data_IF_536075610966
#
_entry.id   IF_536075610966
#
_cell.length_a   1.000
_cell.length_b   1.000
_cell.length_c   1.000
_cell.angle_alpha   90.00
_cell.angle_beta   90.00
_cell.angle_gamma   90.00
#
_symmetry.space_group_name_H-M   'P 1'
#
loop_
_entity.id
_entity.type
_entity.pdbx_description
1 polymer ?
#
# COMPACT_ATOMS: atom_id res chain seq x y z
N UNK A 1 -11.02 12.77 17.40
CA UNK A 1 -9.63 13.14 16.51
C UNK A 1 -9.69 11.71 16.11
N UNK A 2 -8.91 11.65 14.59
CA UNK A 2 -8.89 11.07 14.36
C UNK A 2 -7.02 10.79 14.40
N UNK A 3 -6.81 9.51 14.91
CA UNK A 3 -5.25 9.16 15.71
C UNK A 3 -4.10 9.33 13.94
N UNK A 4 -4.25 10.17 13.14
CA UNK A 4 -3.14 10.40 12.09
C UNK A 4 -1.77 9.59 12.38
N UNK A 5 -1.51 9.22 13.78
CA UNK A 5 -0.33 8.57 14.08
C UNK A 5 -0.30 7.38 14.25
N UNK A 6 -1.37 6.80 14.39
CA UNK A 6 -1.43 5.24 15.00
C UNK A 6 -0.57 4.80 14.19
N UNK A 7 -0.51 4.61 12.52
CA UNK A 7 0.23 3.44 12.04
C UNK A 7 1.45 4.35 11.57
N UNK A 8 1.67 5.58 11.64
CA UNK A 8 3.21 6.60 11.43
C UNK A 8 4.56 6.06 12.19
N UNK A 9 3.83 6.09 13.80
CA UNK A 9 5.03 5.84 14.43
C UNK A 9 5.39 4.90 14.74
N UNK A 10 4.96 3.62 14.68
CA UNK A 10 4.87 2.51 14.69
C UNK A 10 6.06 1.91 13.30
N UNK A 11 5.93 2.96 12.18
CA UNK A 11 6.70 2.72 11.09
C UNK A 11 7.66 2.95 11.12
N UNK A 12 8.20 4.63 11.54
CA UNK A 12 9.26 5.09 12.49
C UNK A 12 9.70 4.21 13.20
N UNK A 13 9.61 3.61 14.27
CA UNK A 13 9.92 2.49 14.86
C UNK A 13 10.92 1.60 14.50
N UNK A 14 9.90 0.51 13.02
CA UNK A 14 10.70 0.00 12.53
C UNK A 14 11.52 0.14 11.69
N UNK A 15 12.17 1.29 11.17
CA UNK A 15 12.68 1.86 10.56
C UNK A 15 14.16 1.95 11.26
N UNK A 16 13.93 3.05 12.62
CA UNK A 16 15.06 2.69 13.17
C UNK A 16 15.77 1.36 13.83
N UNK A 17 14.67 0.97 14.05
CA UNK A 17 15.17 -0.71 14.21
C UNK A 17 15.90 -1.38 13.54
N UNK A 18 16.01 -1.25 12.28
CA UNK A 18 16.39 -1.86 10.96
C UNK A 18 17.64 -1.49 11.27
N UNK A 19 17.67 -0.60 11.36
CA UNK A 19 19.43 0.43 11.29
C UNK A 19 20.18 0.00 12.40
N UNK A 20 19.85 -0.41 13.65
CA UNK A 20 20.24 -1.11 14.45
C UNK A 20 21.15 -2.52 14.48
N UNK A 21 20.20 -2.95 14.14
CA UNK A 21 20.64 -5.12 13.96
C UNK A 21 20.24 -5.14 12.97
N UNK A 22 21.50 -5.16 12.00
CA UNK A 22 20.72 -5.84 10.29
C UNK A 22 20.84 -7.36 10.29
N UNK A 23 20.92 -8.35 10.82
CA UNK A 23 20.52 -9.38 11.32
C UNK A 23 19.69 -9.93 10.02
N UNK A 24 19.70 -10.91 9.32
CA UNK A 24 18.73 -11.55 7.97
C UNK A 24 17.72 -11.39 8.25
N UNK A 25 17.03 -12.17 9.32
CA UNK A 25 16.03 -12.84 10.22
C UNK A 25 15.07 -11.86 10.49
N UNK A 26 15.71 -10.93 11.38
CA UNK A 26 15.16 -10.02 12.15
C UNK A 26 14.87 -8.91 10.80
N UNK A 27 15.37 -8.49 9.81
CA UNK A 27 15.30 -7.77 8.91
C UNK A 27 13.73 -8.28 8.16
N UNK A 28 13.89 -9.61 7.95
CA UNK A 28 12.68 -10.11 7.39
C UNK A 28 11.38 -10.42 8.29
N UNK A 29 11.60 -10.42 9.54
CA UNK A 29 10.22 -10.06 9.85
C UNK A 29 10.01 -8.52 10.55
N UNK A 30 10.67 -7.82 11.06
CA UNK A 30 10.64 -6.65 10.74
C UNK A 30 9.63 -5.89 9.27
N UNK A 31 10.59 -6.56 8.49
CA UNK A 31 9.54 -6.12 7.16
C UNK A 31 8.34 -6.50 6.98
N UNK A 32 7.93 -8.15 7.21
CA UNK A 32 6.53 -8.38 7.50
C UNK A 32 6.08 -7.25 8.22
N UNK A 33 6.37 -6.80 9.13
CA UNK A 33 5.69 -5.87 10.45
C UNK A 33 5.28 -5.12 9.70
N UNK A 34 6.27 -4.27 8.70
CA UNK A 34 6.01 -2.63 7.72
C UNK A 34 4.74 -2.95 6.92
N UNK A 35 4.91 -4.02 6.03
CA UNK A 35 4.29 -4.68 5.18
C UNK A 35 2.38 -4.64 5.62
N UNK A 36 2.39 -5.13 6.76
CA UNK A 36 0.98 -5.38 7.64
C UNK A 36 0.49 -3.95 7.99
N UNK A 37 1.64 -3.18 8.29
CA UNK A 37 0.81 -1.51 8.27
C UNK A 37 0.59 -0.80 7.19
N UNK A 38 1.47 -1.02 5.74
CA UNK A 38 1.33 -0.52 5.16
C UNK A 38 0.25 -0.88 3.54
N UNK A 39 -0.07 -2.45 4.01
CA UNK A 39 -1.46 -3.31 3.33
C UNK A 39 -2.64 -2.35 4.43
N UNK A 40 -3.21 -2.47 5.60
CA UNK A 40 -3.82 -1.43 6.49
C UNK A 40 -4.13 -0.11 5.60
N UNK A 41 -2.96 0.45 5.99
CA UNK A 41 -2.86 1.79 5.07
C UNK A 41 -3.52 2.11 3.63
N UNK A 42 -2.87 0.87 2.66
CA UNK A 42 -3.24 0.96 1.50
C UNK A 42 -4.30 0.25 1.13
N UNK A 43 -5.28 -0.20 2.44
CA UNK A 43 -6.65 -1.21 1.52
C UNK A 43 -7.24 0.28 2.34
N UNK A 44 -7.28 0.96 3.17
CA UNK A 44 -7.57 2.16 3.58
C UNK A 44 -8.71 1.14 5.18
N UNK A 45 -8.18 0.54 5.77
CA UNK A 45 -8.63 -0.59 7.44
C UNK A 45 -8.45 0.55 8.14
N UNK A 46 -7.61 1.69 8.63
CA UNK A 46 -7.27 2.61 9.92
C UNK A 46 -8.30 2.33 10.63
N UNK A 47 -9.71 3.05 10.20
CA UNK A 47 -10.45 3.36 10.98
C UNK A 47 -11.08 1.63 11.32
N UNK A 48 -11.27 0.96 11.04
CA UNK A 48 -11.43 -0.53 11.24
C UNK A 48 -10.51 -1.12 12.20
N UNK A 49 -9.41 -0.78 11.66
CA UNK A 49 -7.94 -1.54 13.04
C UNK A 49 -8.11 -0.59 14.07
N UNK A 50 -8.12 0.79 14.08
CA UNK A 50 -8.76 1.73 15.27
C UNK A 50 -9.52 0.99 16.01
N UNK A 51 -11.03 0.82 15.68
CA UNK A 51 -12.12 0.34 16.35
C UNK A 51 -11.52 -0.94 16.83
N UNK A 52 -11.02 -1.73 16.16
CA UNK A 52 -9.86 -3.33 16.63
C UNK A 52 -9.16 -2.81 17.91
N UNK A 53 -8.27 -2.20 17.93
CA UNK A 53 -7.43 -1.40 18.46
C UNK A 53 -7.95 -1.52 19.92
N UNK A 54 -9.05 -0.48 19.94
CA UNK A 54 -9.25 0.14 21.17
C UNK A 54 -10.37 -0.98 21.52
N UNK A 55 -10.76 -2.23 21.16
CA UNK A 55 -11.71 -3.00 21.44
C UNK A 55 -11.73 -4.72 20.77
N UNK A 56 -10.04 -5.19 21.24
CA UNK A 56 -9.75 -6.32 20.99
C UNK A 56 -10.95 -7.49 20.99
N UNK A 57 -11.21 -7.75 20.09
CA UNK A 57 -12.17 -8.94 20.06
C UNK A 57 -11.85 -9.84 19.78
N UNK A 58 -11.76 -10.96 20.57
CA UNK A 58 -11.32 -12.28 20.75
C UNK A 58 -12.08 -13.06 19.57
N UNK A 59 -11.75 -13.68 18.41
CA UNK A 59 -12.10 -15.10 17.94
C UNK A 59 -10.91 -15.48 16.95
N UNK A 60 -9.73 -16.23 17.24
CA UNK A 60 -8.99 -16.88 16.27
C UNK A 60 -9.94 -18.28 16.09
N UNK A 61 -10.13 -17.97 14.84
CA UNK A 61 -10.40 -19.20 13.83
C UNK A 61 -9.48 -20.32 13.86
N UNK A 62 -9.39 -21.56 14.12
CA UNK A 62 -8.46 -22.84 14.04
C UNK A 62 -8.14 -22.46 12.58
N UNK A 63 -7.24 -22.34 11.53
CA UNK A 63 -6.78 -22.42 10.43
C UNK A 63 -5.54 -23.29 10.48
N UNK A 64 -5.84 -24.46 9.23
CA UNK A 64 -4.48 -24.82 8.61
C UNK A 64 -3.19 -24.13 8.95
N UNK A 65 -1.93 -24.23 8.90
CA UNK A 65 -0.81 -23.62 8.84
C UNK A 65 -0.60 -23.56 7.44
N UNK A 66 -0.44 -22.48 6.76
CA UNK A 66 0.49 -22.09 5.83
C UNK A 66 1.81 -21.64 6.22
N UNK A 67 2.57 -21.14 5.14
CA UNK A 67 4.06 -20.57 5.29
C UNK A 67 3.66 -19.00 6.17
N UNK A 68 2.66 -18.17 5.66
CA UNK A 68 2.50 -17.16 5.81
C UNK A 68 1.92 -17.31 7.76
N UNK A 69 1.40 -18.19 8.18
CA UNK A 69 0.54 -17.96 9.27
C UNK A 69 2.05 -18.80 10.48
N UNK A 70 3.11 -19.30 10.12
CA UNK A 70 4.38 -19.62 10.61
C UNK A 70 5.15 -18.09 10.71
N UNK A 71 5.36 -17.56 9.60
CA UNK A 71 6.12 -15.85 9.65
C UNK A 71 5.38 -15.21 10.86
N UNK A 72 3.97 -15.11 11.02
CA UNK A 72 3.03 -14.76 11.61
C UNK A 72 3.83 -14.55 13.12
N UNK A 73 3.58 -15.88 13.49
CA UNK A 73 3.74 -16.65 14.74
C UNK A 73 4.81 -15.81 15.25
N UNK A 74 6.51 -16.31 13.89
CA UNK A 74 7.61 -15.88 14.17
C UNK A 74 7.69 -14.10 14.50
N UNK A 75 6.95 -13.36 14.01
CA UNK A 75 6.87 -12.11 14.10
C UNK A 75 6.26 -11.62 15.38
N UNK A 76 5.14 -12.24 15.90
CA UNK A 76 4.46 -11.76 16.99
C UNK A 76 5.15 -12.42 18.34
N UNK A 77 5.95 -13.20 18.11
CA UNK A 77 7.09 -14.11 19.47
C UNK A 77 8.05 -12.93 19.13
N UNK A 78 8.55 -12.37 18.01
CA UNK A 78 9.98 -11.18 18.49
C UNK A 78 9.01 -10.15 18.86
N UNK A 79 7.84 -9.58 18.16
CA UNK A 79 7.54 -8.06 18.81
C UNK A 79 7.18 -8.44 20.42
N UNK A 80 6.83 -9.19 20.94
CA UNK A 80 6.45 -9.44 22.01
C UNK A 80 7.65 -9.70 22.99
N UNK A 81 8.51 -10.18 23.06
CA UNK A 81 10.49 -10.33 23.47
C UNK A 81 10.82 -8.73 23.39
N UNK A 82 10.50 -8.08 22.35
CA UNK A 82 10.83 -6.73 22.30
C UNK A 82 9.94 -5.84 23.11
N UNK A 83 8.54 -5.77 23.23
CA UNK A 83 7.76 -5.44 24.03
C UNK A 83 7.87 -5.77 25.33
N UNK A 84 8.70 -7.09 25.98
CA UNK A 84 8.89 -6.97 27.22
C UNK A 84 10.35 -6.59 27.49
N UNK A 85 11.35 -6.58 26.63
CA UNK A 85 12.44 -6.37 26.65
C UNK A 85 12.63 -4.92 27.29
N UNK A 86 11.89 -3.83 26.46
CA UNK A 86 11.98 -2.18 26.18
C UNK A 86 11.37 -1.51 27.56
N UNK A 87 12.34 -0.91 28.16
CA UNK A 87 11.97 -0.16 29.35
C UNK A 87 10.94 1.41 29.01
N UNK A 88 10.80 1.38 27.87
CA UNK A 88 10.02 3.04 27.07
C UNK A 88 8.49 2.71 27.01
N UNK A 89 7.53 3.40 27.97
CA UNK A 89 6.41 2.72 27.64
C UNK A 89 5.83 3.49 26.01
N UNK A 90 6.42 4.18 25.65
CA UNK A 90 6.37 4.72 23.77
C UNK A 90 6.55 3.62 23.36
N UNK A 91 7.74 3.32 22.91
CA UNK A 91 8.00 2.11 22.41
C UNK A 91 7.17 0.87 22.18
N UNK A 92 6.68 0.65 23.68
CA UNK A 92 5.55 -0.24 24.11
C UNK A 92 4.61 0.05 23.37
N UNK A 93 3.79 1.09 23.12
CA UNK A 93 2.70 1.14 22.75
C UNK A 93 3.02 0.76 21.37
N UNK A 94 4.29 1.20 20.30
CA UNK A 94 4.20 1.61 19.28
C UNK A 94 4.38 -0.11 18.43
N UNK A 95 5.29 -1.23 19.54
CA UNK A 95 5.08 -2.41 19.27
C UNK A 95 3.94 -3.00 19.79
N UNK A 96 2.93 -2.68 20.60
CA UNK A 96 1.62 -3.05 20.68
C UNK A 96 0.87 -2.74 19.50
N UNK A 97 0.40 -1.69 18.77
CA UNK A 97 -0.04 -1.34 17.78
C UNK A 97 0.42 -2.48 16.49
N UNK A 98 1.32 -2.78 16.43
CA UNK A 98 1.97 -3.88 15.51
C UNK A 98 1.48 -5.34 15.99
N UNK A 99 1.45 -5.72 16.71
CA UNK A 99 0.93 -6.66 17.68
C UNK A 99 -0.34 -6.73 16.98
N UNK A 100 -1.02 -5.93 17.23
CA UNK A 100 -2.72 -5.26 16.92
C UNK A 100 -3.16 -5.77 15.76
N UNK A 101 -2.21 -5.26 15.03
CA UNK A 101 -2.00 -5.21 12.98
C UNK A 101 -2.19 -6.38 12.71
N UNK A 102 -1.00 -7.35 12.98
CA UNK A 102 -0.89 -8.43 12.60
C UNK A 102 -2.31 -9.51 13.27
N UNK A 103 -2.88 -9.41 14.34
CA UNK A 103 -4.09 -10.00 15.21
C UNK A 103 -5.42 -9.81 14.44
N UNK A 104 -5.45 -8.46 14.04
CA UNK A 104 -6.18 -8.04 13.11
C UNK A 104 -6.45 -8.91 12.08
N UNK A 105 -5.34 -8.72 10.81
CA UNK A 105 -5.47 -9.53 9.74
C UNK A 105 -5.92 -11.02 10.03
N UNK A 106 -5.64 -11.46 11.03
CA UNK A 106 -5.75 -13.09 11.66
C UNK A 106 -7.52 -13.27 12.04
N UNK A 107 -7.76 -12.25 12.82
CA UNK A 107 -8.95 -12.50 13.41
C UNK A 107 -9.84 -12.09 11.99
N UNK A 108 -9.49 -11.47 11.38
CA UNK A 108 -10.17 -10.91 10.17
C UNK A 108 -10.19 -11.40 8.87
N UNK A 109 -9.52 -12.60 9.08
CA UNK A 109 -9.46 -13.83 7.54
C UNK A 109 -8.65 -13.04 6.38
N UNK A 110 -7.96 -11.89 6.63
CA UNK A 110 -7.50 -11.03 5.61
C UNK A 110 -6.11 -12.05 4.99
N UNK A 111 -5.73 -13.00 5.20
CA UNK A 111 -4.11 -13.22 4.89
C UNK A 111 -3.97 -13.37 3.65
N UNK A 112 -5.08 -14.21 2.66
CA UNK A 112 -5.49 -13.88 1.62
C UNK A 112 -4.59 -12.96 0.76
N UNK A 113 -5.78 -11.77 1.16
CA UNK A 113 -5.79 -10.27 0.71
C UNK A 113 -4.06 -9.77 1.21
N UNK A 114 -3.72 -10.34 2.02
CA UNK A 114 -2.53 -9.92 2.31
C UNK A 114 -1.11 -10.17 1.85
N UNK A 115 -1.06 -11.18 1.57
CA UNK A 115 -0.33 -12.20 0.10
C UNK A 115 -0.24 -11.55 -0.99
N UNK A 116 -1.12 -11.31 -1.52
CA UNK A 116 -1.90 -10.72 -3.04
C UNK A 116 -1.34 -9.00 -2.75
N UNK A 117 -1.02 -8.35 -2.19
CA UNK A 117 -0.57 -7.22 -1.57
C UNK A 117 0.97 -7.19 -1.50
N UNK A 118 1.44 -8.28 -0.62
CA UNK A 118 3.12 -8.40 -0.77
C UNK A 118 3.62 -9.13 -2.07
N UNK A 119 2.88 -9.90 -2.37
CA UNK A 119 3.60 -10.39 -4.23
C UNK A 119 2.94 -8.99 -4.75
N UNK A 120 2.40 -8.12 -5.23
CA UNK A 120 2.08 -7.18 -6.10
C UNK A 120 3.06 -5.64 -5.62
N UNK A 121 3.74 -5.88 -4.20
CA UNK A 121 4.83 -5.17 -3.70
C UNK A 121 6.54 -5.42 -4.44
N UNK A 122 6.10 -7.09 -3.75
CA UNK A 122 7.43 -7.46 -4.23
C UNK A 122 7.62 -7.50 -5.93
N UNK A 123 6.51 -7.84 -6.93
CA UNK A 123 6.75 -7.18 -8.16
C UNK A 123 7.03 -5.47 -8.59
N UNK A 124 7.19 -4.71 -7.73
CA UNK A 124 7.68 -3.89 -8.16
C UNK A 124 6.00 -2.80 -8.69
N UNK A 125 4.95 -3.23 -8.09
CA UNK A 125 3.36 -2.97 -8.49
C UNK A 125 3.72 -1.36 -8.32
N UNK A 126 2.25 -0.37 -8.84
CA UNK A 126 2.20 1.01 -8.93
C UNK A 126 1.62 0.98 -7.64
N UNK A 127 1.22 1.96 -6.83
CA UNK A 127 0.89 2.31 -5.54
C UNK A 127 -0.76 1.34 -5.90
N UNK A 128 -1.31 1.03 -5.06
CA UNK A 128 -2.57 0.22 -4.70
C UNK A 128 -3.72 1.21 -4.69
N UNK A 129 -4.97 0.49 -5.55
CA UNK A 129 -6.07 1.07 -5.32
C UNK A 129 -7.53 0.37 -5.38
N UNK A 130 -8.03 1.06 -4.48
CA UNK A 130 -8.99 -0.31 -4.09
C UNK A 130 -10.99 0.26 -4.94
N UNK A 131 -10.93 1.25 -5.75
CA UNK A 131 -12.08 1.73 -6.58
C UNK A 131 -11.02 1.83 -7.78
N UNK A 132 -11.51 1.94 -9.16
CA UNK A 132 -12.11 3.40 -10.47
C UNK A 132 -13.36 3.51 -10.80
N UNK A 133 -13.42 4.96 -11.18
CA UNK A 133 -14.31 5.40 -11.49
C UNK A 133 -14.23 5.84 -12.91
N UNK A 134 -15.01 6.26 -13.80
CA UNK A 134 -14.72 6.84 -15.67
C UNK A 134 -15.07 8.60 -14.51
N UNK A 135 -15.88 8.57 -13.84
CA UNK A 135 -15.95 10.30 -13.59
C UNK A 135 -15.92 10.70 -12.11
N UNK A 136 -15.90 11.70 -12.21
CA UNK A 136 -15.51 12.49 -10.48
C UNK A 136 -17.01 12.48 -10.02
N UNK A 137 -18.49 12.31 -10.71
CA UNK A 137 -19.55 12.46 -10.29
C UNK A 137 -20.15 10.81 -9.21
N UNK A 138 -19.38 9.91 -10.19
CA UNK A 138 -19.48 8.75 -9.76
C UNK A 138 -18.85 7.96 -8.48
N UNK A 139 -17.55 8.61 -8.39
CA UNK A 139 -16.43 8.61 -7.26
C UNK A 139 -17.41 8.99 -6.22
N UNK A 140 -17.98 10.28 -6.47
CA UNK A 140 -18.14 11.20 -5.13
C UNK A 140 -19.64 10.48 -4.51
N UNK A 141 -20.54 10.23 -5.64
CA UNK A 141 -21.58 9.15 -5.44
C UNK A 141 -21.27 7.92 -4.63
N UNK A 142 -20.15 7.06 -5.08
CA UNK A 142 -20.09 6.06 -4.25
C UNK A 142 -19.24 6.55 -2.80
N UNK A 143 -18.52 7.49 -2.67
CA UNK A 143 -18.33 7.98 -1.12
C UNK A 143 -19.01 8.20 -0.51
N UNK A 144 -20.30 8.85 -0.78
CA UNK A 144 -21.64 9.49 0.17
C UNK A 144 -21.78 8.32 0.75
N UNK A 145 -22.45 6.97 -0.47
CA UNK A 145 -23.19 6.32 -0.21
C UNK A 145 -22.12 5.01 0.62
N UNK A 146 -20.92 4.78 0.61
CA UNK A 146 -20.33 3.85 0.97
C UNK A 146 -20.23 4.12 2.68
N UNK A 147 -20.95 3.06 3.39
CA UNK A 147 -21.04 2.82 5.03
C UNK A 147 -19.74 3.05 5.85
N UNK A 148 -18.75 2.76 5.45
CA UNK A 148 -17.04 2.93 6.07
C UNK A 148 -16.15 3.19 5.04
N UNK A 149 -16.07 4.61 4.31
CA UNK A 149 -15.08 4.59 3.38
C UNK A 149 -14.06 4.55 3.67
N UNK A 150 -12.89 4.08 2.85
CA UNK A 150 -11.92 3.32 3.01
C UNK A 150 -10.51 4.42 3.32
N UNK A 151 -10.53 4.98 4.38
CA UNK A 151 -10.28 6.36 4.63
C UNK A 151 -8.71 5.94 4.24
N UNK A 152 -7.74 7.20 3.50
CA UNK A 152 -6.47 6.70 3.10
C UNK A 152 -6.54 5.63 1.80
N UNK A 153 -6.85 5.28 1.34
CA UNK A 153 -7.10 4.42 0.58
C UNK A 153 -7.11 5.22 -1.25
N UNK A 154 -5.94 4.74 -1.58
CA UNK A 154 -5.89 5.51 -3.16
C UNK A 154 -7.32 4.86 -4.51
N UNK A 155 -7.96 5.63 -5.17
CA UNK A 155 -9.16 4.78 -5.70
C UNK A 155 -8.40 6.24 -6.90
N UNK A 156 -9.13 5.47 -8.52
CA UNK A 156 -8.89 6.01 -9.71
C UNK A 156 -10.17 6.94 -10.19
N UNK A 157 -9.72 7.89 -10.46
CA UNK A 157 -10.80 8.93 -11.34
C UNK A 157 -10.33 9.26 -13.07
N UNK A 158 -11.22 8.61 -13.83
CA UNK A 158 -10.45 8.84 -15.43
C UNK A 158 -8.98 8.77 -14.70
N UNK A 159 -8.24 7.43 -14.41
CA UNK A 159 -7.36 6.79 -14.03
C UNK A 159 -6.32 7.77 -13.60
N UNK A 160 -6.95 8.79 -13.08
CA UNK A 160 -6.37 9.73 -12.26
C UNK A 160 -6.15 9.41 -10.60
N UNK A 161 -5.10 9.53 -9.81
CA UNK A 161 -5.05 8.91 -8.06
C UNK A 161 -5.79 9.84 -7.62
N UNK A 162 -6.48 9.55 -6.36
CA UNK A 162 -7.30 10.09 -5.57
C UNK A 162 -7.23 9.57 -4.25
N UNK A 163 -6.66 10.45 -3.40
CA UNK A 163 -7.12 9.52 -1.32
C UNK A 163 -8.93 9.54 -1.60
N UNK A 164 -8.98 8.65 -0.75
CA UNK A 164 -10.28 8.84 -0.13
C UNK A 164 -9.94 9.29 1.52
N UNK A 165 -10.60 10.60 1.89
CA UNK A 165 -10.30 11.03 2.92
C UNK A 165 -11.98 11.05 3.92
N UNK A 166 -11.86 10.33 5.18
CA UNK A 166 -13.16 10.26 5.60
C UNK A 166 -12.52 10.40 7.01
N UNK A 167 -13.15 12.04 7.71
CA UNK A 167 -13.22 12.39 9.10
C UNK A 167 -14.26 11.46 9.67
N UNK A 168 -14.19 10.48 10.65
CA UNK A 168 -15.79 10.19 11.65
C UNK A 168 -16.36 11.20 12.06
N UNK A 169 -15.61 12.46 12.73
CA UNK A 169 -16.42 12.90 13.77
C UNK A 169 -17.01 14.11 13.38
N UNK A 170 -16.87 14.22 11.61
CA UNK A 170 -17.68 15.55 11.40
C UNK A 170 -18.16 15.03 10.15
N UNK A 171 -18.26 13.84 9.98
CA UNK A 171 -18.64 12.82 8.76
C UNK A 171 -18.03 13.88 7.27
N UNK A 172 -16.83 14.55 7.31
CA UNK A 172 -16.85 14.92 6.18
C UNK A 172 -15.66 13.68 5.28
N UNK A 173 -16.10 13.74 3.97
CA UNK A 173 -16.15 12.95 2.55
C UNK A 173 -15.50 13.44 1.66
N UNK A 174 -13.75 13.40 1.70
CA UNK A 174 -13.26 13.95 0.19
C UNK A 174 -12.71 13.14 -0.61
N UNK A 175 -12.19 13.70 -2.22
CA UNK A 175 -11.42 12.99 -3.05
C UNK A 175 -9.83 13.94 -3.29
N UNK A 176 -9.27 14.44 -2.00
CA UNK A 176 -8.73 14.99 -3.06
C UNK A 176 -7.92 14.24 -4.22
N UNK A 177 -6.84 15.17 -4.85
CA UNK A 177 -6.02 14.38 -5.89
C UNK A 177 -4.71 13.94 -5.01
N UNK A 178 -3.81 12.44 -5.68
CA UNK A 178 -3.18 11.53 -4.89
C UNK A 178 -2.07 11.97 -5.56
N UNK A 179 -0.51 12.08 -5.02
CA UNK A 179 0.72 12.22 -5.78
C UNK A 179 1.26 11.09 -5.87
N UNK A 180 1.24 9.90 -5.05
CA UNK A 180 1.45 8.59 -5.35
C UNK A 180 2.09 7.75 -6.33
N UNK A 181 1.20 8.00 -7.69
CA UNK A 181 2.17 7.78 -8.97
C UNK A 181 2.84 8.12 -9.58
N UNK A 182 3.09 9.74 -9.50
CA UNK A 182 4.09 10.76 -9.48
C UNK A 182 5.05 10.43 -9.38
N UNK A 183 5.33 10.15 -7.92
CA UNK A 183 6.41 9.95 -6.79
C UNK A 183 7.04 8.77 -7.10
N UNK A 184 5.59 7.42 -7.24
CA UNK A 184 6.30 6.36 -8.17
C UNK A 184 7.17 6.17 -9.25
N UNK A 185 6.48 6.83 -10.32
CA UNK A 185 6.99 6.62 -11.57
C UNK A 185 8.78 7.64 -11.63
N UNK A 186 8.75 8.38 -10.63
CA UNK A 186 10.15 9.29 -10.51
C UNK A 186 11.24 8.58 -9.63
N UNK A 187 10.93 7.55 -8.64
CA UNK A 187 11.42 6.36 -8.36
C UNK A 187 11.79 5.26 -9.09
N UNK A 188 10.84 4.70 -9.67
CA UNK A 188 10.93 3.74 -10.89
C UNK A 188 12.20 4.68 -11.79
N UNK A 189 11.93 5.82 -12.41
CA UNK A 189 13.10 6.64 -13.54
C UNK A 189 14.30 6.26 -12.88
N UNK A 190 14.75 6.23 -11.65
CA UNK A 190 16.00 6.25 -10.90
C UNK A 190 16.33 4.77 -10.51
N UNK A 191 15.78 3.89 -10.22
CA UNK A 191 15.94 2.97 -9.73
C UNK A 191 16.06 1.46 -10.78
N UNK A 192 14.97 1.69 -11.20
CA UNK A 192 14.69 0.54 -12.32
C UNK A 192 14.30 1.36 -13.99
N UNK A 193 15.29 2.34 -14.45
CA UNK A 193 15.17 2.68 -16.02
C UNK A 193 14.50 1.32 -16.61
N UNK A 194 13.77 2.07 -17.83
CA UNK A 194 13.14 1.01 -18.07
C UNK A 194 13.93 0.49 -19.11
N UNK A 195 14.48 -1.38 -18.62
CA UNK A 195 15.41 -1.80 -19.27
C UNK A 195 14.70 -2.51 -20.44
N UNK A 196 13.42 -2.73 -20.76
CA UNK A 196 12.81 -3.36 -21.52
C UNK A 196 11.33 -3.05 -21.95
N UNK A 197 11.48 -3.08 -23.17
CA UNK A 197 9.96 -1.79 -23.70
C UNK A 197 9.21 -3.20 -24.37
N UNK A 198 7.76 -3.65 -23.58
CA UNK A 198 7.31 -4.58 -24.16
C UNK A 198 6.92 -4.35 -24.94
N UNK A 199 6.33 -3.26 -25.81
CA UNK A 199 5.70 -2.78 -27.40
C UNK A 199 5.79 -1.65 -27.68
N UNK A 200 5.61 -1.21 -28.93
CA UNK A 200 5.60 0.24 -29.40
C UNK A 200 4.42 0.77 -30.23
N UNK A 201 3.62 1.42 -29.90
CA UNK A 201 2.91 2.12 -30.42
C UNK A 201 2.67 3.12 -31.45
N UNK A 202 2.02 3.53 -32.43
CA UNK A 202 2.07 4.70 -32.82
C UNK A 202 0.46 5.75 -32.72
N UNK A 203 -0.21 5.23 -31.23
CA UNK A 203 -1.07 6.05 -30.33
C UNK A 203 -1.95 5.63 -29.18
N UNK A 204 -2.28 5.98 -28.80
CA UNK A 204 -3.23 5.86 -27.45
C UNK A 204 -4.10 4.90 -27.63
N UNK A 205 -4.64 4.54 -28.54
CA UNK A 205 -5.80 3.61 -28.59
C UNK A 205 -5.14 2.29 -29.01
N UNK A 206 -4.23 2.17 -29.65
CA UNK A 206 -3.30 1.16 -30.44
C UNK A 206 -2.78 0.28 -28.86
N UNK A 207 -2.27 0.65 -28.08
CA UNK A 207 -1.43 0.58 -26.92
C UNK A 207 -2.74 0.02 -25.67
N UNK A 208 -4.17 0.83 -25.83
CA UNK A 208 -5.02 0.44 -25.01
C UNK A 208 -5.58 -0.71 -25.08
N UNK A 209 -6.10 -0.65 -26.60
CA UNK A 209 -6.21 -2.40 -27.22
C UNK A 209 -5.64 -3.63 -26.88
N UNK A 210 -4.10 -3.03 -27.14
CA UNK A 210 -3.16 -4.11 -26.61
C UNK A 210 -3.20 -4.36 -25.44
N UNK A 211 -3.19 -3.53 -24.81
CA UNK A 211 -3.03 -3.57 -22.97
C UNK A 211 -4.30 -4.40 -22.46
N UNK A 212 -5.34 -4.17 -23.15
CA UNK A 212 -6.63 -5.02 -22.78
C UNK A 212 -6.45 -6.65 -23.62
N UNK A 213 -6.06 -7.13 -24.29
CA UNK A 213 -5.53 -8.03 -24.75
C UNK A 213 -4.88 -8.95 -23.57
N UNK A 214 -3.68 -8.06 -23.10
CA UNK A 214 -2.72 -9.24 -22.31
C UNK A 214 -3.29 -9.90 -21.18
N UNK A 215 -2.84 -11.12 -21.05
CA UNK A 215 -2.83 -11.62 -19.72
C UNK A 215 -2.81 -11.21 -18.59
N UNK A 216 -3.48 -11.39 -17.26
CA UNK A 216 -3.78 -10.98 -15.81
C UNK A 216 -2.72 -11.21 -15.41
N UNK A 217 -1.43 -11.22 -16.17
CA UNK A 217 -0.14 -11.98 -14.84
C UNK A 217 0.80 -10.58 -14.89
N UNK A 218 0.47 -9.98 -15.31
CA UNK A 218 1.82 -8.77 -15.46
C UNK A 218 0.92 -7.54 -14.99
N UNK A 219 1.81 -7.31 -13.40
CA UNK A 219 1.31 -6.20 -12.82
C UNK A 219 1.57 -5.18 -13.39
N UNK A 220 2.89 -5.02 -14.28
CA UNK A 220 3.29 -3.84 -15.09
C UNK A 220 3.89 -3.77 -15.87
N UNK A 221 4.28 -3.00 -17.05
CA UNK A 221 4.97 -2.95 -18.26
C UNK A 221 5.45 -1.82 -18.70
N UNK A 222 6.83 -1.67 -19.19
CA UNK A 222 6.67 -0.12 -20.45
C UNK A 222 6.63 -0.81 -21.52
N UNK A 223 6.19 0.17 -21.95
CA UNK A 223 5.63 0.44 -23.21
C UNK A 223 5.88 1.89 -23.83
N UNK A 224 5.86 2.07 -25.28
CA UNK A 224 6.38 3.56 -26.11
C UNK A 224 5.24 3.69 -26.84
N UNK A 225 4.54 4.99 -26.72
CA UNK A 225 3.59 5.48 -27.22
C UNK A 225 4.10 6.71 -27.79
N UNK A 226 3.88 6.39 -29.27
CA UNK A 226 3.94 7.78 -30.19
C UNK A 226 6.03 8.63 -29.72
N UNK A 227 6.80 7.61 -29.33
CA UNK A 227 7.96 8.07 -28.49
C UNK A 227 7.92 8.33 -27.31
N UNK A 228 7.17 8.24 -26.77
CA UNK A 228 6.89 8.44 -25.24
C UNK A 228 6.82 7.23 -24.61
N UNK A 229 7.43 7.39 -23.01
CA UNK A 229 7.36 6.07 -22.28
C UNK A 229 5.99 6.01 -21.52
N UNK A 230 5.58 4.75 -21.50
CA UNK A 230 3.99 4.37 -20.86
C UNK A 230 4.67 3.18 -19.36
N UNK A 231 3.98 3.24 -18.43
CA UNK A 231 3.87 2.62 -17.56
C UNK A 231 2.37 2.11 -18.16
N UNK A 232 2.08 0.86 -18.43
CA UNK A 232 1.21 -0.25 -18.37
C UNK A 232 0.91 -0.73 -17.64
N UNK A 233 -0.31 -0.62 -16.57
CA UNK A 233 -0.49 -0.82 -14.87
C UNK A 233 -1.58 -1.86 -15.07
N UNK A 234 -1.55 -3.13 -14.26
CA UNK A 234 -2.74 -3.80 -13.77
C UNK A 234 -2.85 -3.82 -12.40
N UNK A 235 -4.20 -3.36 -12.12
CA UNK A 235 -4.71 -3.77 -10.93
C UNK A 235 -5.33 -4.93 -10.57
N UNK A 236 -5.11 -5.98 -10.08
CA UNK A 236 -5.85 -7.12 -9.86
C UNK A 236 -6.79 -7.02 -9.23
N UNK A 237 -6.79 -6.16 -8.22
CA UNK A 237 -7.82 -6.74 -7.12
C UNK A 237 -8.89 -5.70 -7.57
N UNK A 238 -8.97 -4.80 -8.44
CA UNK A 238 -10.37 -4.69 -9.24
C UNK A 238 -10.30 -4.78 -10.80
N UNK A 239 -9.45 -5.45 -11.06
CA UNK A 239 -9.76 -5.39 -12.61
C UNK A 239 -9.29 -4.48 -13.49
N UNK A 240 -8.67 -3.68 -13.08
CA UNK A 240 -8.76 -2.27 -13.74
C UNK A 240 -7.03 -2.31 -14.18
N UNK A 241 -7.40 -2.07 -15.38
CA UNK A 241 -5.65 -1.75 -16.43
C UNK A 241 -5.26 0.30 -16.98
N UNK A 242 -4.52 0.27 -16.79
CA UNK A 242 -4.01 2.33 -16.75
C UNK A 242 -2.82 2.48 -17.81
N UNK A 243 -2.59 3.44 -18.47
CA UNK A 243 -1.28 3.52 -18.85
C UNK A 243 -0.84 4.93 -18.47
N UNK A 244 -0.06 5.38 -17.95
CA UNK A 244 0.91 6.34 -17.60
C UNK A 244 2.28 6.85 -17.97
N UNK A 245 2.20 8.21 -18.97
CA UNK A 245 3.26 8.69 -19.31
C UNK A 245 4.40 8.98 -18.28
N UNK A 246 5.38 8.32 -18.51
CA UNK A 246 6.62 8.81 -17.83
C UNK A 246 6.92 10.37 -17.43
N UNK A 247 6.23 11.55 -18.35
CA UNK A 247 6.09 12.40 -17.95
C UNK A 247 5.78 12.78 -16.54
N UNK A 248 4.97 12.04 -15.98
CA UNK A 248 4.25 12.38 -14.82
C UNK A 248 5.22 12.61 -13.88
N UNK A 249 6.57 12.11 -14.32
CA UNK A 249 7.23 12.22 -12.93
C UNK A 249 8.00 13.34 -12.90
N UNK A 250 8.04 14.37 -13.83
CA UNK A 250 8.93 15.49 -13.83
C UNK A 250 7.96 16.57 -12.94
N UNK A 251 8.88 16.60 -11.87
CA UNK A 251 9.37 17.46 -10.91
C UNK A 251 8.66 16.76 -9.76
N UNK A 252 8.95 15.26 -9.48
CA UNK A 252 8.49 14.62 -8.33
C UNK A 252 9.80 13.94 -8.16
N UNK A 253 11.03 13.87 -9.05
CA UNK A 253 12.29 13.27 -8.62
C UNK A 253 12.94 14.01 -7.20
N UNK A 254 12.72 13.34 -6.00
CA UNK A 254 13.65 13.48 -5.29
C UNK A 254 14.91 14.41 -4.94
N UNK A 255 15.09 15.54 -4.50
CA UNK A 255 16.62 15.89 -4.94
C UNK A 255 17.51 15.06 -3.77
N UNK A 256 18.58 14.38 -4.19
CA UNK A 256 19.29 13.77 -3.05
C UNK A 256 19.85 14.41 -1.91
N UNK A 257 19.12 13.85 -0.91
CA UNK A 257 19.26 14.37 0.81
C UNK A 257 20.45 14.74 0.83
N UNK A 258 20.60 15.85 1.18
CA UNK A 258 22.11 16.60 1.21
C UNK A 258 21.65 16.29 2.77
N UNK A 259 22.69 15.23 2.71
CA UNK A 259 22.97 15.10 4.53
C UNK A 259 24.01 16.42 4.98
N UNK A 260 23.56 16.93 6.49
CA UNK A 260 24.18 18.26 6.98
C UNK A 260 24.91 17.56 7.20
N UNK A 261 26.39 18.29 6.77
CA UNK A 261 27.72 17.73 7.28
C UNK A 261 28.18 18.20 8.60
#
# INVERSE_FOLDING_TARGET
MTNYTLLSDPQEWIGKRWSEDPSPDRVRLLSLARDVLNFLDATGQRHRFEDFHQHPGFSARPRTPDNLDERFIQTESLLSKLRDETGSEEERAQIQVILDALQFISSTDQHGAFNEYRRHVEAGGPPLVVASFDTREEAEAWLKKHPQPPDFANILIANQYHFVTHDRSTNIRRLPRSRDLEYYLAGLKREEPPIAIASSFANLGEAEAWLQSQAKSAVRAWISIAGELYLAAYYANIDHRALYPLSMAEGYEAEPDESPQ
#
